data_IF_163656707846
#
_entry.id   IF_163656707846
#
_cell.length_a   1.000
_cell.length_b   1.000
_cell.length_c   1.000
_cell.angle_alpha   90.00
_cell.angle_beta   90.00
_cell.angle_gamma   90.00
#
_symmetry.space_group_name_H-M   'P 1'
#
loop_
_entity.id
_entity.type
_entity.pdbx_description
1 polymer ?
2 non-polymer ?
3 non-polymer ?
4 water ?
#
# COMPACT_ATOMS: atom_id res chain seq x y z
N UNK A 1 -23.21 9.74 33.88
CA UNK A 1 -22.75 10.87 33.02
C UNK A 1 -21.70 10.43 32.00
N UNK A 2 -21.65 11.11 30.86
CA UNK A 2 -20.63 10.86 29.85
C UNK A 2 -19.22 10.94 30.43
N UNK A 3 -19.00 11.98 31.25
CA UNK A 3 -17.69 12.27 31.82
C UNK A 3 -17.30 11.12 32.73
N UNK A 4 -18.20 10.70 33.62
CA UNK A 4 -17.82 9.69 34.62
C UNK A 4 -17.67 8.33 33.97
N UNK A 5 -18.48 8.03 32.95
CA UNK A 5 -18.36 6.72 32.28
C UNK A 5 -17.01 6.63 31.61
N UNK A 6 -16.62 7.71 30.97
CA UNK A 6 -15.32 7.71 30.31
C UNK A 6 -14.12 7.69 31.28
N UNK A 7 -14.21 8.42 32.41
CA UNK A 7 -13.19 8.37 33.48
C UNK A 7 -13.05 6.93 33.94
N UNK A 8 -14.19 6.24 34.15
CA UNK A 8 -14.13 4.86 34.62
C UNK A 8 -13.48 3.92 33.59
N UNK A 9 -13.76 4.14 32.30
CA UNK A 9 -13.14 3.33 31.24
C UNK A 9 -11.63 3.58 31.17
N UNK A 10 -11.24 4.84 31.23
CA UNK A 10 -9.82 5.20 31.26
C UNK A 10 -9.09 4.52 32.45
N UNK A 11 -9.66 4.62 33.64
CA UNK A 11 -9.00 4.03 34.83
C UNK A 11 -8.95 2.51 34.74
N UNK A 12 -10.01 1.94 34.16
CA UNK A 12 -10.12 0.49 34.04
C UNK A 12 -8.99 -0.05 33.17
N UNK A 13 -8.81 0.56 32.02
CA UNK A 13 -7.71 0.12 31.13
C UNK A 13 -6.31 0.44 31.72
N UNK A 14 -6.18 1.60 32.30
CA UNK A 14 -4.98 2.03 32.99
C UNK A 14 -4.57 0.97 33.99
N UNK A 15 -5.54 0.47 34.72
CA UNK A 15 -5.31 -0.52 35.75
C UNK A 15 -5.13 -1.94 35.20
N UNK A 16 -5.09 -2.09 33.89
CA UNK A 16 -4.77 -3.33 33.27
C UNK A 16 -5.99 -4.19 33.00
N UNK A 17 -7.22 -3.70 33.14
CA UNK A 17 -8.38 -4.56 32.95
C UNK A 17 -8.88 -4.54 31.52
N UNK A 18 -9.61 -5.61 31.14
CA UNK A 18 -10.20 -5.65 29.84
C UNK A 18 -11.45 -4.77 29.72
N UNK A 19 -11.57 -4.05 28.64
CA UNK A 19 -12.82 -3.27 28.40
C UNK A 19 -13.87 -4.20 27.75
N UNK A 20 -15.13 -3.91 28.04
CA UNK A 20 -16.24 -4.64 27.43
C UNK A 20 -16.48 -4.06 26.04
N UNK A 21 -17.12 -4.84 25.21
CA UNK A 21 -17.55 -4.35 23.94
C UNK A 21 -18.37 -3.07 24.07
N UNK A 22 -19.28 -3.04 25.05
CA UNK A 22 -20.13 -1.85 25.27
C UNK A 22 -19.33 -0.62 25.65
N UNK A 23 -18.33 -0.81 26.47
CA UNK A 23 -17.44 0.30 26.86
C UNK A 23 -16.68 0.86 25.65
N UNK A 24 -16.17 -0.03 24.80
CA UNK A 24 -15.48 0.37 23.57
C UNK A 24 -16.42 1.11 22.62
N UNK A 25 -17.63 0.58 22.38
CA UNK A 25 -18.64 1.24 21.58
C UNK A 25 -19.01 2.60 22.13
N UNK A 26 -19.13 2.70 23.44
CA UNK A 26 -19.48 3.97 24.08
C UNK A 26 -18.38 5.02 23.80
N UNK A 27 -17.14 4.60 23.95
CA UNK A 27 -15.99 5.49 23.68
C UNK A 27 -15.99 5.97 22.22
N UNK A 28 -16.02 5.04 21.28
CA UNK A 28 -15.88 5.40 19.89
C UNK A 28 -17.06 6.24 19.45
N UNK A 29 -18.28 5.80 19.82
CA UNK A 29 -19.49 6.55 19.42
C UNK A 29 -19.49 7.94 19.98
N UNK A 30 -19.10 8.04 21.25
CA UNK A 30 -19.08 9.31 21.97
C UNK A 30 -17.99 10.22 21.44
N UNK A 31 -16.84 9.66 21.15
CA UNK A 31 -15.70 10.41 20.63
C UNK A 31 -16.06 10.98 19.25
N UNK A 32 -16.59 10.14 18.39
CA UNK A 32 -16.83 10.56 17.03
C UNK A 32 -17.94 11.65 17.02
N UNK A 33 -18.89 11.58 17.95
CA UNK A 33 -19.96 12.59 18.07
C UNK A 33 -19.55 13.92 18.66
N UNK A 34 -18.39 13.99 19.31
CA UNK A 34 -17.92 15.19 19.94
C UNK A 34 -18.30 15.22 21.40
N UNK A 35 -18.88 14.14 21.90
CA UNK A 35 -19.31 14.11 23.29
C UNK A 35 -18.22 13.73 24.25
N UNK A 36 -17.15 13.11 23.77
CA UNK A 36 -16.02 12.73 24.64
C UNK A 36 -14.80 13.48 24.15
N UNK A 37 -14.19 14.31 24.98
CA UNK A 37 -13.14 15.22 24.49
C UNK A 37 -11.84 14.53 24.08
N UNK A 38 -11.13 15.17 23.17
CA UNK A 38 -9.83 14.69 22.69
C UNK A 38 -8.94 14.31 23.90
N UNK A 39 -8.96 15.11 24.95
CA UNK A 39 -8.06 14.88 26.10
C UNK A 39 -8.33 13.59 26.88
N UNK A 40 -9.59 13.14 26.89
CA UNK A 40 -9.92 11.83 27.42
C UNK A 40 -9.57 10.73 26.43
N UNK A 41 -9.84 10.93 25.15
CA UNK A 41 -9.42 9.94 24.13
C UNK A 41 -7.89 9.68 24.13
N UNK A 42 -7.10 10.75 24.30
CA UNK A 42 -5.64 10.59 24.25
C UNK A 42 -5.17 9.81 25.48
N UNK A 43 -5.77 10.09 26.64
CA UNK A 43 -5.41 9.44 27.86
C UNK A 43 -5.71 7.96 27.76
N UNK A 44 -6.88 7.62 27.22
CA UNK A 44 -7.23 6.21 26.97
C UNK A 44 -6.24 5.59 25.99
N UNK A 45 -5.89 6.30 24.92
CA UNK A 45 -4.91 5.74 23.96
C UNK A 45 -3.58 5.46 24.59
N UNK A 46 -3.11 6.39 25.46
CA UNK A 46 -1.83 6.17 26.13
C UNK A 46 -1.94 4.99 27.11
N UNK A 47 -3.10 4.84 27.79
CA UNK A 47 -3.29 3.68 28.67
C UNK A 47 -3.25 2.38 27.84
N UNK A 48 -3.87 2.39 26.66
CA UNK A 48 -3.82 1.27 25.75
C UNK A 48 -2.38 1.00 25.31
N UNK A 49 -1.61 2.06 25.04
CA UNK A 49 -0.25 1.89 24.60
C UNK A 49 0.52 1.03 25.60
N UNK A 50 0.30 1.26 26.90
CA UNK A 50 1.02 0.50 27.94
C UNK A 50 0.35 -0.83 28.30
N UNK A 51 -0.96 -0.86 28.37
CA UNK A 51 -1.64 -1.97 28.93
C UNK A 51 -2.21 -2.96 27.86
N UNK A 52 -2.28 -2.52 26.60
CA UNK A 52 -2.71 -3.34 25.46
C UNK A 52 -4.20 -3.74 25.53
N UNK A 53 -4.64 -4.55 24.57
CA UNK A 53 -5.98 -5.01 24.41
C UNK A 53 -5.91 -6.45 23.93
N UNK A 54 -6.81 -7.29 24.37
CA UNK A 54 -6.86 -8.66 23.86
C UNK A 54 -7.59 -8.70 22.50
N UNK A 55 -7.71 -9.88 21.90
CA UNK A 55 -8.36 -9.93 20.59
C UNK A 55 -9.78 -9.48 20.61
N UNK A 56 -10.55 -9.86 21.63
CA UNK A 56 -11.96 -9.45 21.72
C UNK A 56 -12.08 -7.92 21.79
N UNK A 57 -11.22 -7.27 22.57
CA UNK A 57 -11.19 -5.80 22.58
C UNK A 57 -10.81 -5.21 21.21
N UNK A 58 -9.76 -5.74 20.62
CA UNK A 58 -9.34 -5.30 19.30
C UNK A 58 -10.38 -5.43 18.23
N UNK A 59 -11.10 -6.57 18.21
CA UNK A 59 -12.23 -6.73 17.30
C UNK A 59 -13.33 -5.69 17.61
N UNK A 60 -13.70 -5.49 18.88
CA UNK A 60 -14.73 -4.49 19.23
C UNK A 60 -14.33 -3.10 18.77
N UNK A 61 -13.06 -2.74 18.95
CA UNK A 61 -12.56 -1.45 18.50
C UNK A 61 -12.60 -1.32 16.98
N UNK A 62 -12.08 -2.34 16.28
CA UNK A 62 -12.14 -2.39 14.83
C UNK A 62 -13.60 -2.16 14.35
N UNK A 63 -14.54 -2.96 14.86
CA UNK A 63 -15.92 -2.88 14.38
C UNK A 63 -16.63 -1.61 14.80
N UNK A 64 -16.30 -1.03 15.99
CA UNK A 64 -16.90 0.26 16.37
C UNK A 64 -16.50 1.33 15.38
N UNK A 65 -15.23 1.29 14.97
CA UNK A 65 -14.75 2.24 13.94
C UNK A 65 -15.38 1.97 12.58
N UNK A 66 -15.44 0.71 12.17
CA UNK A 66 -16.26 0.37 10.95
C UNK A 66 -17.64 0.96 11.01
N UNK A 67 -18.31 0.78 12.13
CA UNK A 67 -19.67 1.23 12.27
C UNK A 67 -19.85 2.76 12.45
N UNK A 68 -18.74 3.53 12.53
CA UNK A 68 -18.85 4.96 12.66
C UNK A 68 -19.22 5.62 11.33
N UNK A 69 -19.11 4.93 10.19
CA UNK A 69 -19.31 5.53 8.92
C UNK A 69 -19.92 4.60 7.88
N UNK A 70 -19.58 4.87 6.62
CA UNK A 70 -19.91 4.07 5.45
C UNK A 70 -19.53 2.61 5.62
N UNK A 71 -20.43 1.68 5.32
CA UNK A 71 -20.08 0.28 5.14
C UNK A 71 -20.41 -0.08 3.71
N UNK A 72 -19.39 -0.23 2.86
CA UNK A 72 -19.59 -0.39 1.42
C UNK A 72 -20.11 -1.79 1.18
N UNK A 73 -21.22 -1.90 0.47
CA UNK A 73 -21.83 -3.18 0.22
C UNK A 73 -21.43 -3.64 -1.17
N UNK A 74 -20.59 -4.67 -1.26
CA UNK A 74 -20.16 -5.21 -2.53
C UNK A 74 -20.85 -6.54 -2.88
N UNK A 75 -21.96 -6.82 -2.19
CA UNK A 75 -22.62 -8.15 -2.31
C UNK A 75 -23.14 -8.42 -3.72
N UNK A 76 -23.43 -7.38 -4.49
CA UNK A 76 -23.91 -7.56 -5.88
C UNK A 76 -22.81 -7.81 -6.88
N UNK A 77 -21.57 -7.73 -6.44
CA UNK A 77 -20.43 -8.19 -7.23
C UNK A 77 -20.18 -9.66 -6.96
N UNK A 78 -20.21 -10.47 -8.01
CA UNK A 78 -20.11 -11.91 -7.85
C UNK A 78 -18.72 -12.33 -7.44
N UNK A 79 -18.68 -13.34 -6.57
CA UNK A 79 -17.45 -13.91 -6.08
C UNK A 79 -16.93 -13.27 -4.80
N UNK A 80 -15.70 -13.66 -4.45
CA UNK A 80 -15.03 -13.24 -3.24
C UNK A 80 -14.11 -12.12 -3.58
N UNK A 81 -14.40 -10.96 -3.02
CA UNK A 81 -13.67 -9.75 -3.34
C UNK A 81 -12.53 -9.74 -2.34
N UNK A 82 -11.32 -9.91 -2.83
CA UNK A 82 -10.17 -9.91 -1.97
C UNK A 82 -9.45 -8.60 -2.20
N UNK A 83 -9.01 -7.99 -1.13
CA UNK A 83 -8.25 -6.73 -1.20
C UNK A 83 -6.91 -6.86 -0.52
N UNK A 84 -5.93 -6.21 -1.12
CA UNK A 84 -4.55 -6.18 -0.62
C UNK A 84 -4.32 -4.84 0.04
N UNK A 85 -3.67 -4.82 1.21
CA UNK A 85 -3.21 -3.60 1.90
C UNK A 85 -1.73 -3.71 2.17
N UNK A 86 -0.99 -2.70 1.79
CA UNK A 86 0.41 -2.59 2.11
C UNK A 86 0.59 -1.51 3.13
N UNK A 87 1.39 -1.76 4.15
CA UNK A 87 1.78 -0.71 5.11
C UNK A 87 2.63 0.41 4.46
N UNK A 88 3.20 0.12 3.29
CA UNK A 88 3.71 1.15 2.39
C UNK A 88 5.22 1.09 2.20
N UNK A 89 5.68 1.62 1.08
CA UNK A 89 7.09 1.70 0.79
C UNK A 89 7.47 2.24 -0.58
N UNK A 90 8.61 2.88 -0.64
CA UNK A 90 9.09 3.50 -1.83
C UNK A 90 9.26 2.49 -2.96
N UNK A 91 8.63 2.76 -4.10
CA UNK A 91 8.63 1.81 -5.25
C UNK A 91 7.60 0.67 -5.25
N UNK A 92 6.72 0.64 -4.25
CA UNK A 92 5.66 -0.37 -4.09
C UNK A 92 4.65 -0.22 -5.29
N UNK A 93 4.97 -0.83 -6.46
CA UNK A 93 4.10 -0.65 -7.64
C UNK A 93 3.25 -1.91 -7.86
N UNK A 94 2.89 -2.58 -6.75
CA UNK A 94 2.24 -3.86 -6.85
C UNK A 94 0.79 -3.70 -7.22
N UNK A 95 0.10 -2.73 -6.68
CA UNK A 95 -1.30 -2.62 -7.01
C UNK A 95 -1.56 -2.49 -8.52
N UNK A 96 -0.67 -1.77 -9.22
CA UNK A 96 -0.81 -1.55 -10.66
C UNK A 96 -0.78 -2.85 -11.43
N UNK A 97 0.05 -3.80 -11.00
CA UNK A 97 0.16 -5.08 -11.64
C UNK A 97 -0.94 -6.00 -11.13
N UNK A 98 -1.12 -6.01 -9.81
CA UNK A 98 -2.09 -6.93 -9.20
C UNK A 98 -3.53 -6.81 -9.66
N UNK A 99 -4.01 -5.58 -9.89
CA UNK A 99 -5.39 -5.41 -10.32
C UNK A 99 -5.76 -6.11 -11.67
N UNK A 100 -5.04 -5.83 -12.78
CA UNK A 100 -5.27 -6.62 -13.96
C UNK A 100 -4.86 -8.10 -13.87
N UNK A 101 -3.73 -8.38 -13.22
CA UNK A 101 -3.27 -9.77 -13.10
C UNK A 101 -4.29 -10.71 -12.45
N UNK A 102 -4.76 -10.33 -11.28
CA UNK A 102 -5.70 -11.13 -10.49
C UNK A 102 -7.05 -11.23 -11.18
N UNK A 103 -7.54 -10.11 -11.69
CA UNK A 103 -8.74 -10.08 -12.52
C UNK A 103 -8.65 -11.05 -13.73
N UNK A 104 -7.45 -11.18 -14.28
CA UNK A 104 -7.25 -11.98 -15.46
C UNK A 104 -7.39 -13.45 -15.13
N UNK A 105 -7.27 -13.83 -13.86
CA UNK A 105 -7.56 -15.22 -13.49
C UNK A 105 -8.95 -15.38 -12.87
N UNK A 106 -9.84 -14.43 -13.11
CA UNK A 106 -11.25 -14.52 -12.73
C UNK A 106 -11.52 -14.15 -11.24
N UNK A 107 -10.60 -13.43 -10.61
CA UNK A 107 -10.80 -12.94 -9.26
C UNK A 107 -11.30 -11.48 -9.33
N UNK A 108 -12.44 -11.18 -8.71
CA UNK A 108 -12.98 -9.81 -8.78
C UNK A 108 -12.10 -8.83 -8.02
N UNK A 109 -11.67 -7.78 -8.71
CA UNK A 109 -10.91 -6.70 -8.13
C UNK A 109 -11.82 -5.48 -8.11
N UNK A 110 -12.47 -5.26 -6.96
CA UNK A 110 -13.35 -4.12 -6.77
C UNK A 110 -12.53 -3.10 -5.96
N UNK A 111 -11.69 -2.31 -6.64
CA UNK A 111 -10.64 -1.58 -5.95
C UNK A 111 -11.10 -0.16 -5.63
N UNK A 112 -10.92 0.21 -4.38
CA UNK A 112 -11.03 1.59 -3.96
C UNK A 112 -9.62 2.14 -3.69
N UNK A 113 -9.21 3.17 -4.43
CA UNK A 113 -7.86 3.73 -4.29
C UNK A 113 -7.93 5.21 -3.99
N UNK A 114 -6.82 5.90 -4.17
CA UNK A 114 -6.82 7.34 -3.97
C UNK A 114 -5.69 8.03 -4.67
N UNK A 115 -5.55 9.31 -4.35
CA UNK A 115 -4.47 10.14 -4.84
C UNK A 115 -3.60 10.34 -3.60
N UNK A 116 -3.66 11.53 -2.99
CA UNK A 116 -3.08 11.70 -1.66
C UNK A 116 -1.68 12.24 -1.58
N UNK A 117 -1.10 12.09 -0.40
CA UNK A 117 0.13 12.76 -0.04
C UNK A 117 1.17 11.67 -0.05
N UNK A 118 2.42 12.06 -0.16
CA UNK A 118 3.47 11.01 -0.15
C UNK A 118 4.56 11.36 -1.14
N UNK A 119 5.55 10.48 -1.17
CA UNK A 119 6.69 10.65 -2.02
C UNK A 119 6.29 10.68 -3.50
N UNK A 120 5.33 9.83 -3.85
CA UNK A 120 4.75 9.72 -5.19
C UNK A 120 3.21 9.74 -5.09
N UNK A 121 2.58 9.79 -6.25
CA UNK A 121 1.14 9.81 -6.32
C UNK A 121 0.55 8.51 -5.83
N UNK A 122 -0.76 8.52 -5.63
CA UNK A 122 -1.50 7.35 -5.28
C UNK A 122 -1.78 6.61 -6.55
N UNK A 123 -2.34 5.42 -6.43
CA UNK A 123 -2.58 4.57 -7.58
C UNK A 123 -3.37 5.31 -8.67
N UNK A 124 -4.36 6.09 -8.27
CA UNK A 124 -5.18 6.84 -9.26
C UNK A 124 -4.39 7.93 -10.01
N UNK A 125 -3.48 8.58 -9.32
CA UNK A 125 -2.60 9.57 -9.96
C UNK A 125 -1.79 8.92 -11.05
N UNK A 126 -1.24 7.72 -10.74
CA UNK A 126 -0.41 7.01 -11.68
C UNK A 126 -1.17 6.57 -12.94
N UNK A 127 -2.37 6.08 -12.72
CA UNK A 127 -3.20 5.66 -13.81
C UNK A 127 -3.63 6.87 -14.65
N UNK A 128 -3.70 8.05 -14.04
CA UNK A 128 -4.07 9.24 -14.81
C UNK A 128 -2.94 9.67 -15.74
N UNK A 129 -1.78 9.00 -15.67
CA UNK A 129 -0.77 9.22 -16.74
C UNK A 129 -1.30 8.84 -18.11
N UNK A 130 -2.32 7.97 -18.16
CA UNK A 130 -2.94 7.57 -19.41
C UNK A 130 -4.03 8.59 -19.76
N UNK A 131 -3.90 9.24 -20.90
CA UNK A 131 -4.90 10.21 -21.39
C UNK A 131 -6.31 9.64 -21.35
N UNK A 132 -7.22 10.40 -20.74
CA UNK A 132 -8.60 9.99 -20.68
C UNK A 132 -9.05 9.22 -19.46
N UNK A 133 -8.12 8.50 -18.81
CA UNK A 133 -8.47 7.73 -17.66
C UNK A 133 -9.05 8.55 -16.52
N UNK A 134 -10.12 8.01 -15.92
CA UNK A 134 -10.76 8.69 -14.81
C UNK A 134 -11.49 7.67 -13.95
N UNK A 135 -11.79 8.06 -12.71
CA UNK A 135 -12.54 7.25 -11.80
C UNK A 135 -13.92 7.84 -11.43
N UNK A 136 -14.50 8.67 -12.31
CA UNK A 136 -15.80 9.29 -12.07
C UNK A 136 -16.95 8.37 -12.48
N UNK A 137 -16.99 7.18 -11.89
CA UNK A 137 -18.04 6.22 -12.23
C UNK A 137 -18.95 6.07 -11.01
N UNK A 138 -20.23 5.84 -11.24
CA UNK A 138 -21.15 5.68 -10.12
C UNK A 138 -21.14 4.25 -9.56
N UNK A 139 -21.90 4.02 -8.49
CA UNK A 139 -22.01 2.73 -7.83
C UNK A 139 -22.42 1.62 -8.77
N UNK A 140 -23.50 1.83 -9.52
CA UNK A 140 -24.02 0.79 -10.39
C UNK A 140 -23.01 0.49 -11.48
N UNK A 141 -22.25 1.50 -11.92
CA UNK A 141 -21.25 1.31 -12.99
C UNK A 141 -20.06 0.49 -12.50
N UNK A 142 -19.57 0.78 -11.30
CA UNK A 142 -18.49 0.04 -10.63
C UNK A 142 -18.87 -1.47 -10.54
N UNK A 143 -20.09 -1.74 -10.06
CA UNK A 143 -20.56 -3.10 -9.86
C UNK A 143 -20.62 -3.86 -11.19
N UNK A 144 -21.18 -3.22 -12.21
CA UNK A 144 -21.27 -3.74 -13.56
C UNK A 144 -19.92 -4.06 -14.17
N UNK A 145 -18.99 -3.13 -14.06
CA UNK A 145 -17.61 -3.31 -14.55
C UNK A 145 -16.91 -4.47 -13.90
N UNK A 146 -17.01 -4.59 -12.57
CA UNK A 146 -16.37 -5.73 -11.89
C UNK A 146 -17.09 -7.04 -12.31
N UNK A 147 -18.41 -7.02 -12.45
CA UNK A 147 -19.09 -8.23 -12.86
C UNK A 147 -18.70 -8.60 -14.30
N UNK A 148 -18.49 -7.62 -15.17
CA UNK A 148 -18.24 -7.92 -16.58
C UNK A 148 -16.79 -8.14 -16.93
N UNK A 149 -15.89 -7.45 -16.25
CA UNK A 149 -14.46 -7.50 -16.53
C UNK A 149 -13.56 -7.96 -15.36
N UNK A 150 -14.15 -8.14 -14.19
CA UNK A 150 -13.44 -8.52 -12.96
C UNK A 150 -12.49 -7.46 -12.45
N UNK A 151 -12.58 -6.24 -12.98
CA UNK A 151 -11.77 -5.16 -12.40
C UNK A 151 -12.46 -3.81 -12.63
N UNK A 152 -12.31 -2.94 -11.65
CA UNK A 152 -12.68 -1.52 -11.80
C UNK A 152 -12.00 -0.76 -10.69
N UNK A 153 -11.86 0.56 -10.82
CA UNK A 153 -11.25 1.36 -9.72
C UNK A 153 -12.06 2.61 -9.46
N UNK A 154 -12.35 2.86 -8.18
CA UNK A 154 -12.94 4.13 -7.79
C UNK A 154 -12.07 4.78 -6.77
N UNK A 155 -12.35 6.05 -6.54
CA UNK A 155 -11.68 6.77 -5.46
C UNK A 155 -12.31 6.54 -4.10
N UNK A 156 -11.77 7.19 -3.08
CA UNK A 156 -12.24 6.99 -1.72
C UNK A 156 -13.71 7.36 -1.61
N UNK A 157 -14.50 6.61 -0.85
CA UNK A 157 -15.87 7.09 -0.51
C UNK A 157 -15.78 8.32 0.42
N UNK A 158 -16.90 8.95 0.66
CA UNK A 158 -16.92 10.23 1.38
C UNK A 158 -16.76 10.16 2.91
N UNK A 159 -17.10 9.02 3.52
CA UNK A 159 -17.17 8.95 4.99
C UNK A 159 -16.78 7.55 5.54
N UNK A 160 -15.67 7.03 5.08
CA UNK A 160 -15.18 5.75 5.60
C UNK A 160 -14.53 5.96 7.00
N UNK A 161 -14.94 5.15 7.97
CA UNK A 161 -14.37 5.11 9.30
C UNK A 161 -13.97 6.50 9.87
N UNK A 162 -14.95 7.43 9.99
CA UNK A 162 -14.61 8.72 10.57
C UNK A 162 -13.98 8.63 11.96
N UNK A 163 -14.35 7.62 12.76
CA UNK A 163 -13.77 7.44 14.09
C UNK A 163 -12.29 7.20 13.98
N UNK A 164 -11.89 6.49 12.95
CA UNK A 164 -10.46 6.21 12.73
C UNK A 164 -9.72 7.43 12.15
N UNK A 165 -10.35 8.19 11.26
CA UNK A 165 -9.70 9.41 10.78
C UNK A 165 -9.37 10.26 12.01
N UNK A 166 -10.32 10.39 12.93
CA UNK A 166 -10.19 11.28 14.07
C UNK A 166 -9.12 10.67 15.04
N UNK A 167 -9.27 9.39 15.35
CA UNK A 167 -8.33 8.76 16.30
C UNK A 167 -6.88 8.65 15.80
N UNK A 168 -6.67 8.33 14.54
CA UNK A 168 -5.31 8.28 14.01
C UNK A 168 -4.62 9.64 14.03
N UNK A 169 -5.36 10.70 13.68
CA UNK A 169 -4.86 12.04 13.67
C UNK A 169 -4.46 12.40 15.11
N UNK A 170 -5.29 12.02 16.08
CA UNK A 170 -4.97 12.27 17.50
C UNK A 170 -3.76 11.47 17.97
N UNK A 171 -3.70 10.21 17.59
CA UNK A 171 -2.58 9.32 17.90
C UNK A 171 -1.28 9.94 17.43
N UNK A 172 -1.32 10.54 16.24
CA UNK A 172 -0.14 11.13 15.62
C UNK A 172 0.39 12.36 16.34
N UNK A 173 -0.40 13.01 17.18
CA UNK A 173 0.03 14.21 17.87
C UNK A 173 0.06 13.97 19.38
N UNK A 174 -0.05 12.71 19.82
CA UNK A 174 -0.04 12.43 21.27
C UNK A 174 0.82 11.24 21.62
N UNK A 175 1.70 10.79 20.72
CA UNK A 175 2.60 9.66 21.07
C UNK A 175 2.03 8.25 21.09
N UNK A 176 0.91 8.04 20.40
CA UNK A 176 0.13 6.79 20.49
C UNK A 176 -0.13 6.13 19.18
N UNK A 177 0.71 6.43 18.19
CA UNK A 177 0.61 5.72 16.93
C UNK A 177 1.10 4.26 17.06
N UNK A 178 2.28 4.10 17.60
CA UNK A 178 2.94 2.78 17.63
C UNK A 178 2.50 1.84 18.75
N UNK A 179 1.25 1.37 18.66
CA UNK A 179 0.71 0.43 19.60
C UNK A 179 -0.04 -0.55 18.73
N UNK A 180 0.26 -1.82 18.92
CA UNK A 180 -0.25 -2.87 18.01
C UNK A 180 -1.78 -2.89 17.92
N UNK A 181 -2.49 -2.83 19.07
CA UNK A 181 -3.94 -2.92 19.00
C UNK A 181 -4.51 -1.71 18.27
N UNK A 182 -3.87 -0.57 18.43
CA UNK A 182 -4.34 0.64 17.75
C UNK A 182 -4.02 0.64 16.23
N UNK A 183 -2.84 0.11 15.85
CA UNK A 183 -2.47 0.01 14.43
C UNK A 183 -3.37 -1.01 13.75
N UNK A 184 -3.46 -2.20 14.35
CA UNK A 184 -4.20 -3.30 13.80
C UNK A 184 -5.68 -2.94 13.58
N UNK A 185 -6.31 -2.36 14.59
CA UNK A 185 -7.69 -1.97 14.46
C UNK A 185 -7.85 -0.87 13.43
N UNK A 186 -6.92 0.08 13.43
CA UNK A 186 -6.98 1.17 12.45
C UNK A 186 -6.93 0.66 10.96
N UNK A 187 -5.90 -0.12 10.63
CA UNK A 187 -5.73 -0.63 9.26
C UNK A 187 -6.90 -1.55 8.86
N UNK A 188 -7.24 -2.49 9.75
CA UNK A 188 -8.29 -3.45 9.47
C UNK A 188 -9.69 -2.81 9.34
N UNK A 189 -9.95 -1.77 10.10
CA UNK A 189 -11.27 -1.09 10.03
C UNK A 189 -11.51 -0.55 8.66
N UNK A 190 -10.50 0.08 8.07
CA UNK A 190 -10.67 0.69 6.74
C UNK A 190 -10.86 -0.38 5.67
N UNK A 191 -10.15 -1.50 5.76
CA UNK A 191 -10.30 -2.54 4.77
C UNK A 191 -11.66 -3.26 4.89
N UNK A 192 -12.13 -3.45 6.10
CA UNK A 192 -13.41 -4.07 6.36
C UNK A 192 -14.50 -3.10 5.95
N UNK A 193 -14.40 -1.84 6.36
CA UNK A 193 -15.41 -0.86 5.93
C UNK A 193 -15.55 -0.78 4.39
N UNK A 194 -14.47 -0.98 3.66
CA UNK A 194 -14.48 -0.85 2.19
C UNK A 194 -15.15 -2.02 1.48
N UNK A 195 -15.53 -3.08 2.21
CA UNK A 195 -16.35 -4.15 1.66
C UNK A 195 -15.68 -5.50 1.33
N UNK A 196 -14.36 -5.51 1.41
CA UNK A 196 -13.53 -6.73 1.19
C UNK A 196 -14.16 -7.92 1.86
N UNK A 197 -14.38 -9.01 1.12
CA UNK A 197 -14.72 -10.29 1.71
C UNK A 197 -13.49 -10.97 2.37
N UNK A 198 -12.31 -10.74 1.81
CA UNK A 198 -11.06 -11.30 2.29
C UNK A 198 -9.94 -10.25 2.08
N UNK A 199 -8.91 -10.37 2.86
CA UNK A 199 -7.83 -9.33 2.94
C UNK A 199 -6.42 -9.98 2.90
N UNK A 200 -5.56 -9.44 2.04
CA UNK A 200 -4.16 -9.81 2.02
C UNK A 200 -3.36 -8.61 2.49
N UNK A 201 -2.49 -8.82 3.48
CA UNK A 201 -1.68 -7.77 4.05
C UNK A 201 -0.22 -7.92 3.66
N UNK A 202 0.36 -6.86 3.14
CA UNK A 202 1.79 -6.82 2.88
C UNK A 202 2.42 -5.97 3.96
N UNK A 203 2.97 -6.61 4.98
CA UNK A 203 3.55 -5.88 6.10
C UNK A 203 5.03 -5.73 5.86
N UNK A 204 5.48 -4.51 5.60
CA UNK A 204 6.89 -4.27 5.29
C UNK A 204 7.73 -4.42 6.54
N UNK A 205 9.01 -4.75 6.35
CA UNK A 205 9.99 -4.71 7.42
C UNK A 205 11.27 -4.15 6.87
N UNK A 206 12.07 -3.60 7.77
CA UNK A 206 13.40 -3.06 7.44
C UNK A 206 13.36 -1.57 7.53
N UNK A 207 14.45 -0.92 7.13
CA UNK A 207 14.63 0.51 7.37
C UNK A 207 13.66 1.41 6.65
N UNK A 208 13.11 0.93 5.54
CA UNK A 208 12.12 1.69 4.79
C UNK A 208 10.69 1.32 5.11
N UNK A 209 10.50 0.57 6.19
CA UNK A 209 9.17 0.08 6.60
C UNK A 209 8.66 0.83 7.84
N UNK A 210 7.33 0.79 8.04
CA UNK A 210 6.77 1.27 9.32
C UNK A 210 7.30 0.39 10.48
N UNK A 211 7.24 -0.93 10.33
CA UNK A 211 7.67 -1.88 11.35
C UNK A 211 9.11 -2.26 11.03
N UNK A 212 10.05 -1.55 11.63
CA UNK A 212 11.45 -1.68 11.25
C UNK A 212 12.03 -3.08 11.54
N UNK A 213 11.60 -3.74 12.61
CA UNK A 213 12.18 -5.04 12.94
C UNK A 213 11.26 -6.15 12.47
N UNK A 214 11.85 -7.28 12.15
CA UNK A 214 11.08 -8.46 11.71
C UNK A 214 10.10 -8.88 12.82
N UNK A 215 10.56 -8.85 14.07
CA UNK A 215 9.73 -9.25 15.21
C UNK A 215 8.49 -8.35 15.32
N UNK A 216 8.69 -7.06 15.12
CA UNK A 216 7.55 -6.16 15.17
C UNK A 216 6.62 -6.29 13.99
N UNK A 217 7.17 -6.53 12.80
CA UNK A 217 6.35 -6.77 11.59
C UNK A 217 5.51 -8.02 11.74
N UNK A 218 6.10 -9.09 12.27
CA UNK A 218 5.39 -10.30 12.52
C UNK A 218 4.27 -10.14 13.51
N UNK A 219 4.54 -9.41 14.59
CA UNK A 219 3.56 -9.20 15.65
C UNK A 219 2.35 -8.50 15.08
N UNK A 220 2.60 -7.46 14.29
CA UNK A 220 1.53 -6.71 13.67
C UNK A 220 0.76 -7.56 12.65
N UNK A 221 1.47 -8.31 11.81
CA UNK A 221 0.78 -9.17 10.81
C UNK A 221 -0.17 -10.19 11.45
N UNK A 222 0.34 -10.93 12.43
CA UNK A 222 -0.47 -11.93 13.11
C UNK A 222 -1.69 -11.24 13.77
N UNK A 223 -1.46 -10.08 14.38
CA UNK A 223 -2.54 -9.36 15.10
C UNK A 223 -3.67 -9.02 14.09
N UNK A 224 -3.30 -8.58 12.90
CA UNK A 224 -4.33 -8.25 11.88
C UNK A 224 -5.02 -9.47 11.29
N UNK A 225 -4.26 -10.57 11.11
CA UNK A 225 -4.81 -11.80 10.62
C UNK A 225 -5.87 -12.30 11.63
N UNK A 226 -5.60 -12.20 12.91
CA UNK A 226 -6.53 -12.71 13.92
C UNK A 226 -7.79 -11.86 13.95
N UNK A 227 -7.65 -10.54 13.80
CA UNK A 227 -8.84 -9.67 13.71
C UNK A 227 -9.74 -10.09 12.55
N UNK A 228 -9.18 -10.17 11.35
CA UNK A 228 -9.94 -10.51 10.15
C UNK A 228 -10.66 -11.80 10.23
N UNK A 229 -9.93 -12.85 10.64
CA UNK A 229 -10.51 -14.17 10.75
C UNK A 229 -11.65 -14.20 11.79
N UNK A 230 -11.47 -13.48 12.89
CA UNK A 230 -12.48 -13.42 13.91
C UNK A 230 -13.76 -12.75 13.44
N UNK A 231 -13.64 -11.70 12.65
CA UNK A 231 -14.85 -11.07 12.10
C UNK A 231 -15.44 -11.78 10.85
N UNK A 232 -14.78 -12.82 10.35
CA UNK A 232 -15.20 -13.56 9.17
C UNK A 232 -14.76 -12.96 7.81
N UNK A 233 -13.78 -12.04 7.79
CA UNK A 233 -13.17 -11.59 6.51
C UNK A 233 -11.82 -12.30 6.50
N UNK A 234 -11.76 -13.51 5.92
CA UNK A 234 -10.53 -14.34 5.86
C UNK A 234 -9.34 -13.48 5.43
N UNK A 235 -8.26 -13.56 6.19
CA UNK A 235 -7.10 -12.66 6.12
C UNK A 235 -5.80 -13.46 6.12
N UNK A 236 -4.88 -13.08 5.25
CA UNK A 236 -3.54 -13.65 5.24
C UNK A 236 -2.59 -12.49 5.12
N UNK A 237 -1.33 -12.77 5.33
CA UNK A 237 -0.29 -11.77 5.29
C UNK A 237 1.04 -12.30 4.83
N UNK A 238 1.84 -11.36 4.38
CA UNK A 238 3.23 -11.58 4.01
C UNK A 238 4.06 -10.57 4.79
N UNK A 239 5.27 -10.92 5.18
CA UNK A 239 6.24 -9.93 5.63
C UNK A 239 7.28 -9.81 4.54
N UNK A 240 7.38 -8.64 3.94
CA UNK A 240 8.30 -8.39 2.80
C UNK A 240 9.33 -7.32 3.14
N UNK A 241 10.46 -7.37 2.46
CA UNK A 241 11.61 -6.51 2.74
C UNK A 241 11.50 -5.12 2.12
N UNK A 242 11.82 -4.11 2.92
CA UNK A 242 11.87 -2.70 2.46
C UNK A 242 13.18 -2.06 3.01
N UNK A 243 14.27 -2.82 3.00
CA UNK A 243 15.60 -2.24 3.26
C UNK A 243 16.16 -1.43 2.04
N UNK A 244 15.38 -1.38 0.98
CA UNK A 244 15.69 -0.60 -0.23
C UNK A 244 14.38 -0.49 -1.01
N UNK A 245 14.31 0.45 -1.93
CA UNK A 245 13.10 0.57 -2.68
C UNK A 245 12.78 -0.72 -3.46
N UNK A 246 11.50 -0.99 -3.67
CA UNK A 246 11.08 -2.14 -4.44
C UNK A 246 11.19 -1.80 -5.91
N UNK A 247 11.66 -2.75 -6.71
CA UNK A 247 11.77 -2.52 -8.14
C UNK A 247 12.78 -1.45 -8.49
N UNK A 248 12.56 -0.76 -9.60
CA UNK A 248 13.52 0.25 -10.06
C UNK A 248 12.91 1.63 -10.11
N UNK A 249 11.66 1.71 -10.58
CA UNK A 249 11.00 3.04 -10.79
C UNK A 249 10.36 3.64 -9.54
N UNK A 250 10.60 4.93 -9.29
CA UNK A 250 10.01 5.60 -8.19
C UNK A 250 9.40 6.86 -8.83
N UNK A 251 8.11 6.86 -9.02
CA UNK A 251 7.49 7.99 -9.69
C UNK A 251 6.07 7.60 -10.05
N UNK A 252 5.52 8.22 -11.10
CA UNK A 252 4.15 8.03 -11.48
C UNK A 252 4.05 7.30 -12.85
N UNK A 253 4.18 8.01 -13.97
CA UNK A 253 4.24 7.37 -15.26
C UNK A 253 5.39 6.33 -15.27
N UNK A 254 6.51 6.64 -14.65
CA UNK A 254 7.63 5.67 -14.58
C UNK A 254 7.25 4.35 -13.97
N UNK A 255 6.46 4.40 -12.91
CA UNK A 255 5.95 3.18 -12.29
C UNK A 255 4.93 2.46 -13.12
N UNK A 256 4.09 3.20 -13.82
CA UNK A 256 3.18 2.60 -14.76
C UNK A 256 3.94 1.83 -15.86
N UNK A 257 5.04 2.39 -16.40
CA UNK A 257 5.88 1.67 -17.39
C UNK A 257 6.41 0.36 -16.82
N UNK A 258 6.93 0.42 -15.59
CA UNK A 258 7.39 -0.81 -14.92
C UNK A 258 6.29 -1.84 -14.68
N UNK A 259 5.10 -1.38 -14.31
CA UNK A 259 3.93 -2.28 -14.20
C UNK A 259 3.63 -2.98 -15.54
N UNK A 260 3.67 -2.21 -16.63
CA UNK A 260 3.45 -2.75 -17.96
C UNK A 260 4.51 -3.82 -18.29
N UNK A 261 5.77 -3.54 -17.99
CA UNK A 261 6.82 -4.52 -18.23
C UNK A 261 6.58 -5.83 -17.45
N UNK A 262 6.16 -5.69 -16.19
CA UNK A 262 5.92 -6.83 -15.30
C UNK A 262 4.76 -7.64 -15.81
N UNK A 263 3.74 -6.96 -16.33
CA UNK A 263 2.59 -7.65 -16.84
C UNK A 263 2.91 -8.43 -18.09
N UNK A 264 4.06 -8.13 -18.74
CA UNK A 264 4.56 -8.91 -19.89
C UNK A 264 5.68 -9.86 -19.51
N UNK A 265 5.92 -10.00 -18.21
CA UNK A 265 6.95 -10.89 -17.74
C UNK A 265 8.35 -10.35 -18.00
N UNK A 266 8.48 -9.04 -18.09
CA UNK A 266 9.76 -8.36 -18.29
C UNK A 266 10.05 -7.32 -17.22
N UNK A 267 9.48 -7.49 -16.03
CA UNK A 267 9.70 -6.52 -14.98
C UNK A 267 10.87 -6.85 -14.04
N UNK A 268 11.12 -5.97 -13.08
CA UNK A 268 12.18 -6.30 -12.12
C UNK A 268 11.88 -7.61 -11.39
N UNK A 269 12.92 -8.34 -11.08
CA UNK A 269 12.73 -9.62 -10.41
C UNK A 269 12.06 -9.52 -9.03
N UNK A 270 12.44 -8.53 -8.24
CA UNK A 270 11.85 -8.33 -6.91
C UNK A 270 10.33 -8.00 -6.99
N UNK A 271 9.99 -6.98 -7.75
CA UNK A 271 8.61 -6.66 -7.98
C UNK A 271 7.81 -7.86 -8.48
N UNK A 272 8.37 -8.61 -9.44
CA UNK A 272 7.70 -9.81 -9.95
C UNK A 272 7.43 -10.85 -8.84
N UNK A 273 8.43 -11.16 -8.02
CA UNK A 273 8.28 -12.12 -6.95
C UNK A 273 7.25 -11.66 -5.90
N UNK A 274 7.27 -10.38 -5.54
CA UNK A 274 6.28 -9.89 -4.56
C UNK A 274 4.86 -9.98 -5.13
N UNK A 275 4.70 -9.52 -6.37
CA UNK A 275 3.42 -9.66 -7.09
C UNK A 275 2.90 -11.12 -7.08
N UNK A 276 3.73 -12.06 -7.52
CA UNK A 276 3.33 -13.47 -7.53
C UNK A 276 3.01 -14.05 -6.12
N UNK A 277 3.73 -13.61 -5.11
CA UNK A 277 3.46 -14.07 -3.73
C UNK A 277 2.14 -13.52 -3.22
N UNK A 278 1.94 -12.22 -3.34
CA UNK A 278 0.68 -11.60 -2.89
C UNK A 278 -0.48 -12.09 -3.75
N UNK A 279 -0.30 -12.12 -5.06
CA UNK A 279 -1.31 -12.64 -6.00
C UNK A 279 -1.74 -14.05 -5.70
N UNK A 280 -0.76 -14.92 -5.40
CA UNK A 280 -1.07 -16.30 -5.06
C UNK A 280 -1.97 -16.38 -3.84
N UNK A 281 -1.69 -15.56 -2.83
CA UNK A 281 -2.58 -15.53 -1.63
C UNK A 281 -4.00 -15.05 -2.04
N UNK A 282 -4.04 -14.05 -2.90
CA UNK A 282 -5.33 -13.48 -3.26
C UNK A 282 -6.18 -14.53 -4.00
N UNK A 283 -5.53 -15.26 -4.90
CA UNK A 283 -6.19 -16.28 -5.74
C UNK A 283 -6.75 -17.41 -4.89
N UNK A 284 -5.99 -17.86 -3.90
CA UNK A 284 -6.45 -18.89 -2.99
C UNK A 284 -7.61 -18.41 -2.14
N UNK A 285 -7.47 -17.22 -1.53
CA UNK A 285 -8.54 -16.58 -0.76
C UNK A 285 -9.83 -16.39 -1.59
N UNK A 286 -9.71 -16.21 -2.90
CA UNK A 286 -10.87 -15.99 -3.77
C UNK A 286 -11.41 -17.33 -4.28
N UNK A 287 -10.87 -18.44 -3.77
CA UNK A 287 -11.30 -19.76 -4.17
C UNK A 287 -11.14 -19.98 -5.63
N UNK A 288 -10.06 -19.43 -6.20
CA UNK A 288 -9.69 -19.79 -7.56
C UNK A 288 -8.49 -20.72 -7.67
N UNK A 289 -8.04 -21.22 -6.53
CA UNK A 289 -7.03 -22.29 -6.47
C UNK A 289 -7.01 -22.85 -5.08
N UNK A 290 -6.53 -24.09 -4.97
CA UNK A 290 -6.44 -24.81 -3.72
C UNK A 290 -5.13 -24.54 -2.95
N UNK A 291 -4.04 -24.27 -3.68
CA UNK A 291 -2.73 -24.07 -3.06
C UNK A 291 -2.03 -22.83 -3.62
N UNK A 292 -1.08 -22.29 -2.88
CA UNK A 292 -0.28 -21.18 -3.39
C UNK A 292 0.42 -21.55 -4.71
N UNK A 293 0.95 -22.78 -4.82
CA UNK A 293 1.69 -23.18 -6.00
C UNK A 293 0.82 -23.25 -7.23
N UNK A 294 -0.39 -23.79 -7.07
CA UNK A 294 -1.39 -23.79 -8.14
C UNK A 294 -1.77 -22.34 -8.54
N UNK A 295 -1.93 -21.46 -7.56
CA UNK A 295 -2.27 -20.05 -7.84
C UNK A 295 -1.18 -19.37 -8.66
N UNK A 296 0.07 -19.53 -8.24
CA UNK A 296 1.25 -18.98 -8.94
C UNK A 296 1.37 -19.44 -10.40
N UNK A 297 1.13 -20.72 -10.64
CA UNK A 297 1.03 -21.24 -12.01
C UNK A 297 -0.02 -20.51 -12.85
N UNK A 298 -1.23 -20.38 -12.35
CA UNK A 298 -2.30 -19.61 -13.02
C UNK A 298 -1.86 -18.20 -13.41
N UNK A 299 -1.18 -17.54 -12.46
CA UNK A 299 -0.78 -16.16 -12.64
C UNK A 299 0.30 -16.02 -13.69
N UNK A 300 1.30 -16.86 -13.62
CA UNK A 300 2.38 -16.87 -14.60
C UNK A 300 1.80 -17.19 -16.02
N UNK A 301 0.80 -18.07 -16.11
CA UNK A 301 0.19 -18.36 -17.39
C UNK A 301 -0.55 -17.16 -17.90
N UNK A 302 -1.23 -16.46 -17.01
CA UNK A 302 -1.95 -15.22 -17.37
C UNK A 302 -0.98 -14.19 -17.97
N UNK A 303 0.20 -14.05 -17.38
CA UNK A 303 1.25 -13.14 -17.86
C UNK A 303 1.78 -13.63 -19.22
N UNK A 304 2.16 -14.90 -19.26
CA UNK A 304 2.81 -15.49 -20.43
C UNK A 304 1.94 -15.56 -21.69
N UNK A 305 0.66 -15.79 -21.50
CA UNK A 305 -0.31 -15.88 -22.58
C UNK A 305 -0.74 -14.50 -23.11
N UNK A 306 -0.39 -13.41 -22.41
CA UNK A 306 -0.86 -12.09 -22.77
C UNK A 306 -2.15 -11.64 -22.08
N UNK A 307 -2.82 -12.54 -21.38
CA UNK A 307 -4.13 -12.25 -20.76
C UNK A 307 -4.07 -11.13 -19.71
N UNK A 308 -3.00 -11.11 -18.92
CA UNK A 308 -2.81 -10.10 -17.89
C UNK A 308 -2.73 -8.69 -18.47
N UNK A 309 -1.93 -8.54 -19.52
CA UNK A 309 -1.78 -7.25 -20.16
C UNK A 309 -3.09 -6.82 -20.86
N UNK A 310 -3.77 -7.78 -21.47
CA UNK A 310 -4.98 -7.49 -22.20
C UNK A 310 -6.04 -7.01 -21.24
N UNK A 311 -6.03 -7.59 -20.04
CA UNK A 311 -6.97 -7.19 -19.00
C UNK A 311 -6.68 -5.75 -18.55
N UNK A 312 -5.39 -5.38 -18.46
CA UNK A 312 -5.03 -4.00 -18.14
C UNK A 312 -5.60 -3.03 -19.16
N UNK A 313 -5.49 -3.38 -20.44
CA UNK A 313 -6.07 -2.57 -21.52
C UNK A 313 -7.58 -2.42 -21.42
N UNK A 314 -8.25 -3.53 -21.12
CA UNK A 314 -9.73 -3.52 -20.95
C UNK A 314 -10.11 -2.61 -19.80
N UNK A 315 -9.39 -2.76 -18.73
CA UNK A 315 -9.57 -1.90 -17.53
C UNK A 315 -9.43 -0.42 -17.83
N UNK A 316 -8.33 -0.04 -18.47
CA UNK A 316 -8.05 1.34 -18.87
C UNK A 316 -9.13 1.86 -19.87
N UNK A 317 -9.42 1.07 -20.88
CA UNK A 317 -10.41 1.39 -21.90
C UNK A 317 -11.77 1.66 -21.29
N UNK A 318 -12.25 0.75 -20.45
CA UNK A 318 -13.54 0.84 -19.81
C UNK A 318 -13.69 2.07 -18.87
N UNK A 319 -12.60 2.73 -18.47
CA UNK A 319 -12.68 3.95 -17.69
C UNK A 319 -12.06 5.14 -18.41
N UNK A 320 -12.22 5.16 -19.74
CA UNK A 320 -11.96 6.34 -20.55
C UNK A 320 -10.55 6.47 -21.08
N UNK A 321 -9.64 5.60 -20.65
CA UNK A 321 -8.24 5.76 -21.06
C UNK A 321 -7.99 5.30 -22.50
N UNK A 322 -6.93 5.84 -23.09
CA UNK A 322 -6.41 5.34 -24.36
C UNK A 322 -5.50 4.10 -24.12
N UNK A 323 -6.09 2.94 -24.29
CA UNK A 323 -5.45 1.67 -24.01
C UNK A 323 -4.31 1.34 -25.00
N UNK A 324 -4.26 2.05 -26.12
CA UNK A 324 -3.15 1.85 -27.06
C UNK A 324 -1.83 2.30 -26.45
N UNK A 325 -1.88 3.23 -25.48
CA UNK A 325 -0.68 3.58 -24.71
C UNK A 325 -0.06 2.39 -23.98
N UNK A 326 -0.86 1.43 -23.55
CA UNK A 326 -0.32 0.25 -22.86
C UNK A 326 0.58 -0.57 -23.80
N UNK A 327 0.19 -0.63 -25.08
CA UNK A 327 0.94 -1.31 -26.11
C UNK A 327 2.14 -0.49 -26.58
N UNK A 328 2.04 0.82 -26.40
CA UNK A 328 3.13 1.70 -26.80
C UNK A 328 3.51 2.65 -25.67
N UNK A 329 4.07 2.08 -24.61
CA UNK A 329 4.26 2.95 -23.43
C UNK A 329 5.31 4.05 -23.59
N UNK A 330 6.06 4.02 -24.69
CA UNK A 330 6.99 5.08 -25.04
C UNK A 330 6.23 6.40 -25.23
N UNK A 331 4.92 6.34 -25.42
CA UNK A 331 4.08 7.55 -25.57
C UNK A 331 3.58 8.12 -24.24
N UNK A 332 3.91 7.47 -23.13
CA UNK A 332 3.58 8.01 -21.82
C UNK A 332 4.35 9.34 -21.61
N UNK A 333 3.87 10.20 -20.66
CA UNK A 333 4.55 11.47 -20.27
C UNK A 333 6.02 11.18 -20.00
N UNK A 334 6.91 11.91 -20.67
CA UNK A 334 8.38 11.77 -20.59
C UNK A 334 9.01 13.06 -20.06
N UNK A 335 9.93 12.95 -19.11
CA UNK A 335 10.54 14.14 -18.50
C UNK A 335 11.49 14.71 -19.56
N UNK A 336 11.57 16.02 -19.61
CA UNK A 336 12.48 16.69 -20.51
C UNK A 336 13.94 16.30 -20.33
N UNK A 337 14.38 16.13 -19.08
CA UNK A 337 15.79 15.90 -18.77
C UNK A 337 16.01 14.56 -18.07
N UNK A 338 16.91 13.73 -18.62
CA UNK A 338 17.26 12.45 -18.02
C UNK A 338 18.71 12.52 -17.61
N UNK A 339 18.97 12.63 -16.32
CA UNK A 339 20.31 12.97 -15.83
C UNK A 339 20.84 11.74 -15.15
N UNK A 340 21.99 11.25 -15.60
CA UNK A 340 22.53 10.06 -14.99
C UNK A 340 23.20 10.46 -13.68
N UNK A 341 23.14 9.57 -12.71
CA UNK A 341 23.76 9.80 -11.43
C UNK A 341 24.75 8.66 -11.29
N UNK A 342 26.02 9.03 -11.21
CA UNK A 342 27.07 8.05 -11.36
C UNK A 342 27.71 7.67 -10.02
N UNK A 343 28.20 6.43 -9.94
CA UNK A 343 28.89 5.94 -8.75
C UNK A 343 30.21 6.68 -8.58
N UNK A 344 30.47 7.16 -7.37
CA UNK A 344 31.70 7.90 -7.09
C UNK A 344 32.91 6.97 -6.82
N UNK A 345 32.61 5.68 -6.67
CA UNK A 345 33.64 4.66 -6.40
C UNK A 345 33.13 3.31 -6.81
N UNK A 346 34.06 2.38 -6.99
CA UNK A 346 33.75 1.01 -7.35
C UNK A 346 33.49 0.14 -6.15
N UNK A 347 32.68 -0.88 -6.38
CA UNK A 347 32.36 -1.82 -5.36
C UNK A 347 31.04 -2.51 -5.60
N UNK A 348 30.26 -2.54 -4.53
CA UNK A 348 28.92 -3.08 -4.54
C UNK A 348 28.03 -2.11 -3.81
N UNK A 349 26.81 -1.97 -4.31
CA UNK A 349 25.81 -1.18 -3.63
C UNK A 349 25.43 -1.97 -2.38
N UNK A 350 25.60 -1.33 -1.21
CA UNK A 350 25.31 -1.96 0.05
C UNK A 350 24.17 -1.33 0.79
N UNK A 351 23.83 -0.07 0.47
CA UNK A 351 22.79 0.67 1.16
C UNK A 351 22.02 1.54 0.19
N UNK A 352 20.70 1.51 0.27
CA UNK A 352 19.88 2.48 -0.46
C UNK A 352 18.82 2.95 0.52
N UNK A 353 18.92 4.16 1.02
CA UNK A 353 17.93 4.53 2.03
C UNK A 353 16.63 4.89 1.33
N UNK A 354 15.61 4.01 1.45
CA UNK A 354 14.36 4.09 0.70
C UNK A 354 13.69 5.39 0.86
N UNK A 355 13.50 5.82 2.11
CA UNK A 355 12.68 7.02 2.31
C UNK A 355 13.35 8.22 1.70
N UNK A 356 14.67 8.28 1.76
CA UNK A 356 15.33 9.46 1.22
C UNK A 356 15.38 9.46 -0.32
N UNK A 357 15.48 8.27 -0.93
CA UNK A 357 15.25 8.18 -2.39
C UNK A 357 13.83 8.63 -2.73
N UNK A 358 12.85 8.27 -1.88
CA UNK A 358 11.50 8.77 -2.04
C UNK A 358 11.38 10.29 -1.94
N UNK A 359 12.04 10.89 -0.93
CA UNK A 359 12.08 12.33 -0.83
C UNK A 359 12.71 12.96 -2.11
N UNK A 360 13.81 12.39 -2.59
CA UNK A 360 14.49 12.89 -3.78
C UNK A 360 13.52 12.89 -4.97
N UNK A 361 12.82 11.77 -5.17
CA UNK A 361 11.82 11.71 -6.24
C UNK A 361 10.71 12.76 -6.03
N UNK A 362 10.20 12.85 -4.80
CA UNK A 362 9.18 13.82 -4.49
C UNK A 362 9.62 15.24 -4.82
N UNK A 363 10.88 15.55 -4.54
CA UNK A 363 11.40 16.90 -4.77
C UNK A 363 11.47 17.28 -6.24
N UNK A 364 11.44 16.28 -7.13
CA UNK A 364 11.34 16.52 -8.60
C UNK A 364 9.93 16.89 -9.01
N UNK A 365 8.94 16.61 -8.14
CA UNK A 365 7.52 16.83 -8.40
C UNK A 365 6.69 15.55 -8.42
N UNK A 366 7.25 14.41 -8.02
CA UNK A 366 6.54 13.13 -8.12
C UNK A 366 5.40 13.00 -7.10
N UNK A 367 5.44 13.74 -5.98
CA UNK A 367 4.37 13.62 -4.96
C UNK A 367 3.99 14.93 -4.25
N UNK A 368 2.95 14.86 -3.42
CA UNK A 368 2.38 16.01 -2.76
C UNK A 368 2.72 16.13 -1.29
N UNK A 369 2.96 17.37 -0.85
CA UNK A 369 2.92 17.73 0.59
C UNK A 369 1.48 18.04 1.04
N UNK A 370 0.69 18.77 0.25
CA UNK A 370 -0.65 19.19 0.64
C UNK A 370 -1.67 18.72 -0.37
N UNK A 371 -2.93 18.56 0.04
CA UNK A 371 -3.97 18.19 -0.91
C UNK A 371 -4.06 19.17 -2.09
N UNK A 372 -3.51 20.37 -1.90
CA UNK A 372 -3.54 21.38 -2.95
C UNK A 372 -2.34 21.36 -3.93
N UNK A 373 -1.29 20.60 -3.62
CA UNK A 373 -0.15 20.45 -4.54
C UNK A 373 -0.48 19.63 -5.77
N UNK A 374 0.25 19.93 -6.84
CA UNK A 374 0.06 19.29 -8.13
C UNK A 374 1.25 18.37 -8.31
N UNK A 375 1.00 17.27 -8.97
CA UNK A 375 2.04 16.29 -9.18
C UNK A 375 2.45 16.43 -10.64
N UNK A 376 3.72 16.17 -10.92
CA UNK A 376 4.22 16.04 -12.26
C UNK A 376 4.33 14.54 -12.50
N UNK A 377 3.51 14.04 -13.41
CA UNK A 377 3.43 12.59 -13.64
C UNK A 377 4.65 11.97 -14.36
N UNK A 378 5.49 12.83 -14.97
CA UNK A 378 6.61 12.44 -15.81
C UNK A 378 7.89 12.19 -15.02
N UNK A 379 7.97 12.72 -13.78
CA UNK A 379 9.23 12.85 -13.10
C UNK A 379 9.46 11.68 -12.13
N UNK A 380 10.70 11.55 -11.71
CA UNK A 380 11.06 10.52 -10.75
C UNK A 380 12.47 10.02 -10.89
N UNK A 381 12.70 8.84 -10.30
CA UNK A 381 14.01 8.19 -10.26
C UNK A 381 13.85 6.82 -10.82
N UNK A 382 14.77 6.38 -11.67
CA UNK A 382 14.86 4.95 -12.00
C UNK A 382 16.21 4.37 -11.58
N UNK A 383 16.19 3.45 -10.61
CA UNK A 383 17.40 2.84 -10.06
C UNK A 383 17.94 1.83 -11.07
N UNK A 384 19.24 1.90 -11.34
CA UNK A 384 19.91 1.01 -12.27
C UNK A 384 20.76 -0.04 -11.48
N UNK A 385 20.78 0.06 -10.17
CA UNK A 385 21.52 -0.88 -9.29
C UNK A 385 20.72 -1.03 -8.00
N UNK A 386 20.71 -2.24 -7.44
CA UNK A 386 20.07 -2.53 -6.15
C UNK A 386 21.11 -3.15 -5.24
N UNK A 387 20.77 -3.32 -3.97
CA UNK A 387 21.69 -3.82 -2.95
C UNK A 387 22.26 -5.16 -3.44
N UNK A 388 23.59 -5.25 -3.48
CA UNK A 388 24.30 -6.49 -3.89
C UNK A 388 24.76 -6.49 -5.33
N UNK A 389 24.33 -5.48 -6.10
CA UNK A 389 24.82 -5.32 -7.45
C UNK A 389 26.20 -4.66 -7.47
N UNK A 390 27.06 -5.19 -8.32
CA UNK A 390 28.35 -4.57 -8.64
C UNK A 390 28.20 -3.25 -9.39
N UNK A 391 29.04 -2.29 -9.06
CA UNK A 391 29.07 -0.98 -9.68
C UNK A 391 30.52 -0.51 -9.81
N UNK A 392 30.85 0.11 -10.95
CA UNK A 392 32.19 0.68 -11.11
C UNK A 392 32.10 2.20 -11.01
N UNK A 393 33.23 2.81 -10.59
CA UNK A 393 33.30 4.26 -10.53
C UNK A 393 32.92 4.84 -11.90
N UNK A 394 32.01 5.80 -11.92
CA UNK A 394 31.56 6.40 -13.20
C UNK A 394 30.38 5.71 -13.86
N UNK A 395 29.98 4.51 -13.44
CA UNK A 395 28.79 3.81 -13.97
C UNK A 395 27.51 4.41 -13.32
N UNK A 396 26.41 4.39 -14.05
CA UNK A 396 25.14 4.96 -13.60
C UNK A 396 24.49 4.12 -12.48
N UNK A 397 24.32 4.72 -11.31
CA UNK A 397 23.54 4.13 -10.25
C UNK A 397 22.05 4.27 -10.54
N UNK A 398 21.64 5.36 -11.18
CA UNK A 398 20.23 5.63 -11.35
C UNK A 398 20.10 6.80 -12.33
N UNK A 399 18.91 6.96 -12.86
CA UNK A 399 18.58 8.05 -13.71
C UNK A 399 17.53 8.94 -13.09
N UNK A 400 17.82 10.23 -13.08
CA UNK A 400 16.94 11.26 -12.58
C UNK A 400 16.13 11.78 -13.75
N UNK A 401 14.81 11.68 -13.64
CA UNK A 401 13.91 12.20 -14.66
C UNK A 401 13.34 13.51 -14.17
N UNK A 402 13.80 14.63 -14.73
CA UNK A 402 13.39 15.93 -14.26
C UNK A 402 12.83 16.78 -15.37
N UNK A 403 11.90 17.65 -14.99
CA UNK A 403 11.41 18.72 -15.89
C UNK A 403 12.00 20.09 -15.56
N UNK A 404 12.96 20.09 -14.66
CA UNK A 404 13.77 21.29 -14.36
C UNK A 404 15.27 21.00 -14.54
N UNK A 405 16.04 21.98 -15.02
CA UNK A 405 17.47 21.83 -15.17
C UNK A 405 18.23 21.67 -13.86
N UNK A 406 17.82 22.38 -12.83
CA UNK A 406 18.55 22.37 -11.57
C UNK A 406 18.01 21.27 -10.66
N UNK A 407 18.80 20.20 -10.48
CA UNK A 407 18.46 19.09 -9.60
C UNK A 407 19.52 18.92 -8.49
N UNK A 408 20.18 20.02 -8.13
CA UNK A 408 21.27 20.01 -7.17
C UNK A 408 20.80 19.46 -5.85
N UNK A 409 19.62 19.92 -5.42
CA UNK A 409 19.12 19.46 -4.14
C UNK A 409 18.67 17.98 -4.20
N UNK A 410 18.11 17.53 -5.32
CA UNK A 410 17.80 16.11 -5.49
C UNK A 410 19.10 15.28 -5.43
N UNK A 411 20.17 15.76 -6.06
CA UNK A 411 21.44 15.01 -6.09
C UNK A 411 22.06 14.90 -4.69
N UNK A 412 21.96 15.96 -3.90
CA UNK A 412 22.49 15.88 -2.52
C UNK A 412 21.68 14.90 -1.66
N UNK A 413 20.37 14.92 -1.79
CA UNK A 413 19.56 13.91 -1.10
C UNK A 413 19.95 12.48 -1.54
N UNK A 414 20.14 12.25 -2.83
CA UNK A 414 20.61 10.93 -3.28
C UNK A 414 22.00 10.62 -2.73
N UNK A 415 22.91 11.60 -2.64
CA UNK A 415 24.25 11.41 -2.06
C UNK A 415 24.20 10.81 -0.63
N UNK A 416 23.28 11.30 0.19
CA UNK A 416 23.13 10.84 1.58
C UNK A 416 22.55 9.42 1.61
N UNK A 417 21.95 8.96 0.50
CA UNK A 417 21.17 7.73 0.52
C UNK A 417 21.82 6.45 0.00
N UNK A 418 22.99 6.56 -0.60
CA UNK A 418 23.63 5.43 -1.28
C UNK A 418 24.97 5.13 -0.63
N UNK A 419 25.21 3.85 -0.37
CA UNK A 419 26.53 3.41 0.11
C UNK A 419 27.04 2.33 -0.83
N UNK A 420 28.31 2.47 -1.18
CA UNK A 420 29.01 1.53 -2.02
C UNK A 420 30.17 1.01 -1.17
N UNK A 421 30.25 -0.30 -1.07
CA UNK A 421 31.33 -0.92 -0.28
C UNK A 421 31.54 -2.32 -0.80
N UNK A 422 32.08 -3.22 0.00
CA UNK A 422 32.43 -4.52 -0.51
C UNK A 422 31.19 -5.42 -0.61
N UNK A 423 31.34 -6.52 -1.30
CA UNK A 423 30.25 -7.37 -1.64
C UNK A 423 29.32 -7.71 -0.46
N UNK A 424 28.02 -7.67 -0.72
CA UNK A 424 26.98 -8.24 0.14
C UNK A 424 25.99 -8.99 -0.71
N UNK A 425 25.23 -9.91 -0.11
CA UNK A 425 24.14 -10.59 -0.82
C UNK A 425 22.92 -9.71 -0.90
N UNK A 426 22.08 -9.95 -1.90
CA UNK A 426 20.79 -9.28 -1.99
C UNK A 426 19.99 -9.73 -0.77
N UNK A 427 19.32 -8.78 -0.12
CA UNK A 427 18.51 -9.24 1.00
C UNK A 427 17.30 -10.10 0.52
N UNK A 428 16.92 -11.05 1.37
CA UNK A 428 15.73 -11.87 1.16
C UNK A 428 14.47 -10.98 1.11
N UNK A 429 13.67 -11.12 0.06
CA UNK A 429 12.47 -10.26 -0.16
C UNK A 429 11.25 -10.74 0.65
N UNK A 430 10.93 -12.03 0.60
CA UNK A 430 9.77 -12.56 1.32
C UNK A 430 10.25 -13.26 2.63
N UNK A 431 10.05 -12.61 3.77
CA UNK A 431 10.57 -13.13 5.05
C UNK A 431 9.64 -14.15 5.66
N UNK A 432 8.34 -13.96 5.42
CA UNK A 432 7.35 -14.80 6.08
C UNK A 432 6.03 -14.75 5.33
N UNK A 433 5.36 -15.89 5.27
CA UNK A 433 4.04 -16.03 4.72
C UNK A 433 3.18 -16.53 5.84
N UNK A 434 2.14 -15.75 6.17
CA UNK A 434 1.30 -16.01 7.31
C UNK A 434 -0.10 -16.34 6.88
N UNK A 435 -0.57 -17.50 7.39
CA UNK A 435 -1.95 -17.98 7.21
C UNK A 435 -2.76 -18.19 8.58
N UNK A 436 -2.29 -17.66 9.75
CA UNK A 436 -2.97 -17.75 11.08
C UNK A 436 -2.73 -16.60 12.15
X LIG B 1 1.97 4.43 7.82
X LIG B 1 1.47 4.74 6.49
X LIG B 1 0.03 5.29 6.38
X LIG B 1 -1.00 4.30 6.66
X LIG B 1 -0.33 6.47 7.32
X LIG B 1 0.10 7.75 6.86
X LIG B 1 -1.84 6.41 7.46
X LIG B 1 -2.06 4.91 7.45
X LIG B 1 -2.09 4.40 8.84
X LIG B 1 -3.34 4.33 9.52
X LIG B 1 -4.37 4.76 8.95
X LIG B 1 -3.43 3.87 10.77
X LIG B 1 -2.35 3.45 11.45
X LIG B 1 -2.46 3.04 12.62
X LIG B 1 -1.04 3.50 10.79
X LIG B 1 0.19 3.05 11.52
X LIG B 1 -0.98 3.97 9.48
X LIG C 1 16.19 -7.14 -10.04
X LIG C 1 16.74 -5.77 -9.81
X LIG C 1 15.21 -7.45 -8.95
X LIG C 1 15.64 -7.18 -11.42
X LIG C 1 17.28 -8.10 -9.92
X LIG D 1 -3.88 1.27 -3.31
X LIG D 1 -3.50 2.48 -2.60
X LIG D 1 -4.80 0.57 -2.42
X LIG D 1 -4.48 1.56 -4.62
X LIG D 1 -2.66 0.48 -3.49
#
# INVERSE_FOLDING_TARGET
SNAMRMIDIIEKKRDGHTLTTEEINFFIGGYVKGDIPDYQASSLAMAIYFQDMNDDERVALTMAMVNSGDMIDLSDIKGVKVDKHSTGGVGDTTTLVLAPLVAAVDVPVAKMSGRGLGHTGGTIDKLEAIDGFHVEIDEATFVKLVNENKVAVVGQSGNLTPADKKLYALRDVTGTVNSIPLIASSIMSKKIAAGADAIVLDVKTGSGAFMKTLEDAEALAHAMVRIGNNVGRNTMAIISDMNQPLGRAIGNALELQEAIDTLKGQGPKDLTELVLTLGSQMVVLANKAETLEEARALLIEAINSGAALEKFKTFIKNQGGDETVIDHPERLPQAQYQIEYKAKKSGYVTELVSNDIGVASMMLGAGRLTKEDDIDLAVGIVLNKKIGDKVEEGESLLTIHSNRQDVDDVVKKLDSSITIADHVVSPTLIHKIITE
THM O5' C5' C4' O4' C3' O3' C2' C1' N1 C2 O2 N3 C4 O4 C5 C5M C6
SO4 S O1 O2 O3 O4
SO4 S O1 O2 O3 O4
#
